data_IF_604076827828
#
_entry.id   IF_604076827828
#
_cell.length_a   1.000
_cell.length_b   1.000
_cell.length_c   1.000
_cell.angle_alpha   90.00
_cell.angle_beta   90.00
_cell.angle_gamma   90.00
#
_symmetry.space_group_name_H-M   'P 1'
#
loop_
_entity.id
_entity.type
_entity.pdbx_description
1 polymer ?
#
# COMPACT_ATOMS: atom_id res chain seq x y z
N UNK A 1 -5.20 -0.82 -7.95
CA UNK A 1 -4.59 -1.96 -7.39
C UNK A 1 -5.74 -2.89 -7.81
N UNK A 2 -4.43 -4.18 -7.97
CA UNK A 2 -5.37 -5.60 -8.05
C UNK A 2 -4.96 -6.85 -7.18
N UNK A 3 -5.91 -7.35 -7.42
CA UNK A 3 -6.02 -8.85 -6.49
C UNK A 3 -5.44 -9.73 -7.12
N UNK A 4 -4.55 -10.73 -7.21
CA UNK A 4 -4.38 -11.67 -7.79
C UNK A 4 -4.27 -13.10 -6.61
N UNK A 5 -4.49 -14.39 -7.41
CA UNK A 5 -4.57 -15.37 -6.70
C UNK A 5 -3.12 -15.91 -6.80
N UNK A 6 -2.68 -17.20 -6.10
CA UNK A 6 -1.56 -17.72 -6.00
C UNK A 6 -0.99 -18.05 -7.24
N UNK A 7 -1.79 -18.30 -8.30
CA UNK A 7 -1.81 -18.61 -9.63
C UNK A 7 -1.15 -17.29 -10.55
N UNK A 8 -1.68 -16.22 -10.02
CA UNK A 8 -1.50 -15.30 -10.92
C UNK A 8 -2.57 -14.49 -11.26
N UNK A 9 -3.39 -14.70 -11.41
CA UNK A 9 -4.75 -14.15 -12.20
C UNK A 9 -5.75 -13.61 -11.29
N UNK A 10 -6.15 -12.15 -12.13
CA UNK A 10 -6.98 -11.54 -11.70
C UNK A 10 -7.92 -11.88 -10.83
N UNK A 11 -8.49 -11.56 -9.88
CA UNK A 11 -9.74 -11.51 -8.88
C UNK A 11 -10.01 -10.56 -8.65
N UNK A 12 -9.70 -8.87 -8.19
CA UNK A 12 -10.39 -8.04 -8.24
C UNK A 12 -9.51 -7.10 -8.44
N UNK A 13 -9.99 -5.70 -8.87
CA UNK A 13 -9.66 -4.78 -9.24
C UNK A 13 -10.32 -3.72 -8.57
N UNK A 14 -9.71 -2.52 -7.62
CA UNK A 14 -9.99 -1.35 -7.62
C UNK A 14 -9.34 0.02 -8.27
N UNK A 15 -10.24 0.94 -8.97
CA UNK A 15 -8.93 1.92 -9.23
C UNK A 15 -9.64 3.20 -8.98
N UNK A 16 -9.46 4.09 -8.33
CA UNK A 16 -9.57 5.71 -7.86
C UNK A 16 -8.71 6.61 -8.30
N UNK A 17 -10.00 7.33 -9.13
CA UNK A 17 -9.25 8.43 -9.52
C UNK A 17 -9.25 9.65 -8.15
N UNK A 18 -7.39 10.20 -8.34
CA UNK A 18 -7.12 11.26 -7.56
C UNK A 18 -6.81 12.51 -7.68
N UNK A 19 -7.28 13.35 -7.56
CA UNK A 19 -7.82 14.65 -7.67
C UNK A 19 -6.68 15.50 -6.09
N UNK A 20 -5.72 16.45 -6.47
CA UNK A 20 -5.41 17.35 -7.99
C UNK A 20 -3.87 16.10 -8.13
N UNK A 21 -3.74 16.75 -9.71
CA UNK A 21 -2.53 16.20 -10.18
C UNK A 21 -1.10 16.36 -8.96
N UNK A 22 -0.96 15.13 -8.52
CA UNK A 22 0.10 14.67 -7.49
C UNK A 22 1.32 13.90 -8.22
N UNK A 23 2.52 13.47 -7.74
CA UNK A 23 3.51 13.15 -8.15
C UNK A 23 3.35 11.79 -8.39
N UNK A 24 4.28 11.28 -8.88
CA UNK A 24 4.63 9.52 -8.94
C UNK A 24 4.60 8.97 -7.35
N UNK A 25 5.12 9.18 -6.88
CA UNK A 25 5.82 9.14 -5.25
C UNK A 25 4.59 9.26 -4.59
N UNK A 26 3.83 10.43 -4.50
CA UNK A 26 2.69 10.63 -3.76
C UNK A 26 2.00 9.58 -3.92
N UNK A 27 1.11 9.85 -5.29
CA UNK A 27 0.11 8.42 -5.83
C UNK A 27 0.34 7.25 -5.73
N UNK A 28 1.61 6.76 -5.83
CA UNK A 28 1.95 5.15 -5.63
C UNK A 28 1.84 5.14 -3.91
N UNK A 29 2.41 5.86 -3.35
CA UNK A 29 2.30 6.15 -1.91
C UNK A 29 0.23 5.98 -1.61
N UNK A 30 -0.45 7.24 -1.91
CA UNK A 30 -1.63 6.86 -1.22
C UNK A 30 -2.17 5.82 -2.44
N UNK A 31 -1.92 5.15 -3.05
CA UNK A 31 -2.12 3.37 -3.99
C UNK A 31 -2.42 2.60 -2.76
N UNK A 32 -1.60 3.00 -1.43
CA UNK A 32 -1.62 2.00 -0.35
C UNK A 32 -2.71 2.39 0.63
N UNK A 33 -3.31 3.17 0.49
CA UNK A 33 -5.18 3.23 0.94
C UNK A 33 -5.59 1.90 0.66
N UNK A 34 -5.65 1.16 -0.62
CA UNK A 34 -5.65 0.40 -0.73
C UNK A 34 -5.66 -0.79 -0.05
N UNK A 35 -4.57 -0.77 1.11
CA UNK A 35 -4.45 -1.50 2.25
C UNK A 35 -5.44 -1.50 2.78
N UNK A 36 -6.72 -0.68 3.10
CA UNK A 36 -7.70 -0.80 3.86
C UNK A 36 -8.75 -1.03 3.19
N UNK A 37 -8.91 -1.71 2.22
CA UNK A 37 -9.73 -1.53 0.80
C UNK A 37 -9.70 -3.88 1.19
N UNK A 38 -8.16 -4.27 1.22
CA UNK A 38 -8.02 -5.32 1.71
C UNK A 38 -8.15 -5.89 2.63
N UNK A 39 -8.56 -5.41 3.89
CA UNK A 39 -8.37 -5.58 4.96
C UNK A 39 -10.31 -5.79 5.30
N UNK A 40 -10.86 -4.83 4.65
CA UNK A 40 -12.47 -4.77 4.72
C UNK A 40 -12.83 -6.40 3.76
N UNK A 41 -11.89 -6.57 3.04
CA UNK A 41 -12.38 -7.86 2.37
C UNK A 41 -12.21 -8.92 3.30
N UNK A 42 -11.24 -9.26 4.18
CA UNK A 42 -11.05 -9.82 5.37
C UNK A 42 -9.75 -10.59 4.46
N UNK A 43 -8.70 -10.24 3.32
CA UNK A 43 -7.72 -11.00 2.97
C UNK A 43 -6.90 -11.21 3.88
N UNK A 44 -5.58 -12.19 4.06
CA UNK A 44 -5.02 -12.52 5.33
C UNK A 44 -4.23 -13.36 4.19
N UNK A 45 -2.52 -13.06 4.69
CA UNK A 45 -1.46 -13.91 4.25
C UNK A 45 -1.45 -13.68 2.46
N UNK A 46 -1.22 -12.26 2.58
CA UNK A 46 -0.95 -11.98 0.90
C UNK A 46 0.39 -11.19 1.25
N UNK A 47 0.91 -11.34 -0.39
CA UNK A 47 2.20 -10.26 -0.56
C UNK A 47 1.54 -9.03 -1.68
N UNK A 48 2.15 -7.68 -0.51
CA UNK A 48 1.91 -6.61 -1.66
C UNK A 48 3.37 -6.54 -2.56
N UNK A 49 2.64 -5.84 -3.80
CA UNK A 49 3.63 -5.96 -4.96
C UNK A 49 3.51 -4.29 -5.39
N UNK A 50 4.68 -3.44 -5.69
CA UNK A 50 4.30 -2.46 -5.77
C UNK A 50 5.34 -2.01 -7.18
N UNK A 51 5.06 -0.96 -7.67
CA UNK A 51 6.28 -1.17 -9.03
C UNK A 51 6.95 0.22 -8.61
N UNK A 52 7.37 0.76 -7.66
CA UNK A 52 8.09 2.15 -7.11
C UNK A 52 8.49 1.65 -6.37
N UNK A 53 9.89 1.38 -6.31
CA UNK A 53 10.89 0.91 -5.50
C UNK A 53 11.21 2.33 -4.64
N UNK A 54 11.12 3.53 -4.90
CA UNK A 54 11.02 4.34 -3.97
C UNK A 54 10.50 4.60 -3.25
N UNK A 55 9.23 4.28 -3.07
CA UNK A 55 8.24 4.35 -2.07
C UNK A 55 8.36 2.87 -1.25
N UNK A 56 9.10 1.61 -1.75
CA UNK A 56 8.99 0.90 -0.87
C UNK A 56 10.56 0.92 -0.82
N UNK A 57 11.18 1.05 -0.64
CA UNK A 57 12.64 1.56 0.21
C UNK A 57 12.29 2.51 0.95
N UNK A 58 11.23 3.62 1.24
CA UNK A 58 10.97 4.68 2.27
C UNK A 58 10.33 3.76 3.31
N UNK A 59 9.00 3.33 2.62
CA UNK A 59 8.35 2.25 3.45
C UNK A 59 8.88 1.84 4.49
N UNK A 60 10.06 1.09 4.12
CA UNK A 60 10.80 0.15 5.25
C UNK A 60 11.97 0.77 5.60
N UNK A 61 12.39 2.14 5.13
CA UNK A 61 13.60 2.85 5.86
C UNK A 61 12.88 3.03 7.55
N UNK A 62 14.07 3.24 8.27
CA UNK A 62 14.46 3.84 9.57
C UNK A 62 14.69 5.26 9.77
N UNK A 63 14.50 6.06 8.14
CA UNK A 63 14.44 7.61 8.47
C UNK A 63 13.29 8.30 7.65
N UNK A 64 13.22 9.37 9.19
CA UNK A 64 11.97 10.20 9.10
C UNK A 64 12.41 11.37 8.78
N UNK A 65 11.69 11.73 7.76
CA UNK A 65 11.77 13.13 7.07
C UNK A 65 10.14 13.74 7.14
N UNK A 66 10.45 14.84 7.42
CA UNK A 66 9.09 15.64 7.13
C UNK A 66 8.58 15.95 6.06
N UNK A 67 7.64 15.37 5.68
CA UNK A 67 6.68 15.49 4.38
C UNK A 67 5.42 14.69 3.73
N UNK A 68 4.56 15.08 3.58
CA UNK A 68 3.08 14.65 3.70
C UNK A 68 3.23 13.07 3.10
N UNK A 69 4.53 12.64 2.21
CA UNK A 69 4.84 11.13 1.45
C UNK A 69 4.83 10.80 2.77
N UNK A 70 5.78 11.18 3.73
CA UNK A 70 6.36 10.57 4.84
C UNK A 70 5.45 10.25 5.78
N UNK A 71 4.38 10.81 6.25
CA UNK A 71 3.33 11.08 6.91
C UNK A 71 2.02 9.77 6.25
N UNK A 72 1.96 9.64 5.44
CA UNK A 72 1.19 9.26 4.59
C UNK A 72 1.88 7.33 4.63
N UNK A 73 3.38 7.02 4.14
CA UNK A 73 3.98 5.98 4.57
C UNK A 73 3.65 5.39 5.89
N UNK A 74 4.12 6.16 7.05
CA UNK A 74 4.03 6.14 8.47
C UNK A 74 2.77 5.61 8.77
N UNK A 75 1.74 6.17 8.23
CA UNK A 75 0.35 5.39 8.32
C UNK A 75 0.07 4.19 7.54
N UNK A 76 0.25 3.77 6.33
CA UNK A 76 0.22 2.99 5.53
C UNK A 76 1.28 1.72 6.30
N UNK A 77 2.36 2.13 7.13
CA UNK A 77 3.18 1.22 7.87
C UNK A 77 2.52 0.20 8.90
N UNK A 78 2.01 1.25 9.68
CA UNK A 78 1.81 1.02 10.81
C UNK A 78 0.10 0.45 10.60
N UNK A 79 -0.50 0.23 9.91
CA UNK A 79 -1.90 -0.30 9.34
C UNK A 79 -1.13 -2.06 8.77
N UNK A 80 -0.10 -2.18 8.42
CA UNK A 80 0.56 -3.19 7.57
C UNK A 80 0.83 -4.05 8.76
N UNK A 81 1.80 -3.33 9.80
CA UNK A 81 2.25 -4.03 11.04
C UNK A 81 0.63 -4.41 12.47
N UNK A 82 -0.17 -3.77 12.35
CA UNK A 82 -1.18 -3.86 12.97
C UNK A 82 -1.97 -4.66 12.31
N UNK A 83 -2.81 -4.15 11.18
CA UNK A 83 -3.98 -4.71 10.81
C UNK A 83 -4.35 -5.66 9.98
N UNK A 84 -3.17 -6.39 9.40
CA UNK A 84 -2.59 -7.15 8.00
C UNK A 84 -1.10 -7.78 8.31
N UNK A 85 -1.31 -8.41 9.65
CA UNK A 85 -0.18 -9.73 10.18
C UNK A 85 -0.81 -10.84 9.90
N UNK A 86 -0.10 -11.61 9.30
CA UNK A 86 -0.25 -12.95 9.38
C UNK A 86 -0.62 -13.89 10.80
N UNK A 87 -1.25 -14.65 11.46
CA UNK A 87 -1.27 -15.07 12.18
C UNK A 87 0.54 -16.18 12.54
N UNK A 88 0.58 -15.86 13.87
CA UNK A 88 2.06 -16.69 14.40
C UNK A 88 1.73 -18.59 14.42
#
# INVERSE_FOLDING_TARGET
MCIRDDQGRYVAVRAEWLEPIINVELGEAMGLSALKWVNELQLRDMDFEMDNKRVVDRLYSSRTYNSDLCDILRDCRTFLSTSLTNSN
#
